data_IF_768140536730
#
_entry.id   IF_768140536730
#
_cell.length_a   1.000
_cell.length_b   1.000
_cell.length_c   1.000
_cell.angle_alpha   90.00
_cell.angle_beta   90.00
_cell.angle_gamma   90.00
#
_symmetry.space_group_name_H-M   'P 1'
#
loop_
_entity.id
_entity.type
_entity.pdbx_description
1 polymer ?
#
# COMPACT_ATOMS: atom_id res chain seq x y z
N UNK A 1 0.89 -9.66 4.40
CA UNK A 1 0.66 -8.49 3.60
C UNK A 1 2.29 -8.40 3.43
N UNK A 2 2.14 -7.75 1.81
CA UNK A 2 3.43 -7.37 1.18
C UNK A 2 3.69 -6.29 0.99
N UNK A 3 4.31 -5.07 1.23
CA UNK A 3 4.72 -3.76 1.54
C UNK A 3 5.97 -3.17 0.73
N UNK A 4 5.92 -2.71 -0.61
CA UNK A 4 6.52 -2.18 -1.03
C UNK A 4 6.74 -0.39 -0.98
N UNK A 5 7.92 -0.33 -0.63
CA UNK A 5 8.40 0.85 -0.03
C UNK A 5 9.44 1.11 -1.06
N UNK A 6 9.42 1.58 -2.51
CA UNK A 6 9.90 2.46 -3.50
C UNK A 6 10.63 3.71 -2.69
N UNK A 7 11.59 3.19 -1.80
CA UNK A 7 12.54 4.55 -1.47
C UNK A 7 13.57 5.10 -2.32
N UNK A 8 13.60 4.60 -3.96
CA UNK A 8 14.88 5.25 -4.62
C UNK A 8 15.36 6.83 -4.38
N UNK A 9 16.80 6.39 -3.63
CA UNK A 9 17.73 7.89 -3.26
C UNK A 9 16.93 8.53 -2.99
N UNK A 10 15.79 8.46 -2.32
CA UNK A 10 15.51 9.10 -0.56
C UNK A 10 16.44 8.78 0.53
N UNK A 11 17.65 9.55 0.90
CA UNK A 11 18.52 9.63 2.27
C UNK A 11 19.51 8.84 1.30
N UNK A 12 20.15 8.25 2.16
CA UNK A 12 21.60 7.60 1.81
C UNK A 12 21.77 6.53 0.86
N UNK A 13 22.47 7.14 -0.15
CA UNK A 13 23.35 6.75 -1.61
C UNK A 13 23.75 5.39 -1.70
N UNK A 14 24.62 5.31 -0.58
CA UNK A 14 24.93 3.97 0.34
C UNK A 14 24.05 2.71 0.59
N UNK A 15 23.50 2.92 0.55
CA UNK A 15 22.20 1.45 1.10
C UNK A 15 21.62 1.22 -0.51
N UNK A 16 21.95 1.90 -1.64
CA UNK A 16 21.42 1.30 -3.12
C UNK A 16 22.61 0.81 -3.48
N UNK A 17 22.18 -0.45 -4.28
CA UNK A 17 23.52 -1.19 -4.95
C UNK A 17 22.87 -1.50 -6.16
N UNK A 18 21.91 -0.97 -6.78
CA UNK A 18 21.49 -0.34 -8.13
C UNK A 18 20.81 0.23 -8.24
N UNK A 19 21.69 0.91 -9.75
CA UNK A 19 21.04 2.17 -10.16
C UNK A 19 19.87 2.32 -10.22
N UNK A 20 18.53 2.72 -9.90
CA UNK A 20 16.84 2.46 -9.99
C UNK A 20 16.55 3.87 -10.69
N UNK A 21 16.25 3.85 -11.73
CA UNK A 21 16.02 5.01 -12.99
C UNK A 21 14.65 5.70 -12.87
N UNK A 22 13.47 4.31 -12.41
CA UNK A 22 11.80 4.55 -12.39
C UNK A 22 11.68 4.21 -11.25
N UNK A 23 11.03 5.52 -10.59
CA UNK A 23 9.77 5.66 -9.91
C UNK A 23 8.58 5.59 -10.03
N UNK A 24 8.16 5.46 -11.25
CA UNK A 24 6.87 5.76 -11.17
C UNK A 24 5.73 4.24 -10.88
N UNK A 25 5.03 5.41 -9.94
CA UNK A 25 3.57 4.31 -8.95
C UNK A 25 2.97 3.30 -10.75
N UNK A 26 3.22 3.95 -11.49
CA UNK A 26 2.04 2.75 -12.23
C UNK A 26 2.66 1.68 -12.78
N UNK A 27 4.22 1.99 -13.14
CA UNK A 27 5.22 1.44 -13.42
C UNK A 27 5.44 0.31 -12.67
N UNK A 28 5.79 0.48 -11.35
CA UNK A 28 5.89 -0.30 -10.13
C UNK A 28 4.52 -1.07 -9.89
N UNK A 29 3.27 -0.64 -9.56
CA UNK A 29 2.01 -1.42 -9.53
C UNK A 29 2.12 -2.37 -10.56
N UNK A 30 2.68 -2.41 -11.34
CA UNK A 30 2.19 -3.17 -12.96
C UNK A 30 3.26 -4.32 -12.35
N UNK A 31 4.62 -3.93 -12.12
CA UNK A 31 5.21 -5.05 -11.42
C UNK A 31 4.64 -5.89 -10.10
N UNK A 32 4.60 -5.11 -9.15
CA UNK A 32 3.49 -5.92 -8.35
C UNK A 32 2.06 -6.91 -8.73
N UNK A 33 1.66 -6.16 -9.92
CA UNK A 33 0.63 -6.93 -10.62
C UNK A 33 1.05 -8.63 -11.28
N UNK A 34 2.21 -8.10 -12.00
CA UNK A 34 3.23 -9.27 -12.60
C UNK A 34 3.74 -10.40 -11.62
N UNK A 35 4.07 -10.00 -10.91
CA UNK A 35 4.70 -10.68 -9.89
C UNK A 35 3.51 -11.80 -8.92
N UNK A 36 2.52 -11.15 -8.21
CA UNK A 36 0.98 -11.66 -7.91
C UNK A 36 0.30 -12.69 -9.09
N UNK A 37 0.56 -12.35 -9.99
CA UNK A 37 -0.17 -12.94 -11.42
C UNK A 37 -1.50 -12.55 -11.48
N UNK A 38 -2.42 -11.24 -10.86
CA UNK A 38 -3.44 -11.14 -11.21
C UNK A 38 -3.54 -9.49 -10.95
N UNK A 39 -4.66 -8.68 -11.42
CA UNK A 39 -5.13 -7.60 -11.62
C UNK A 39 -5.20 -7.12 -9.67
N UNK A 40 -4.60 -6.25 -9.18
CA UNK A 40 -4.75 -5.34 -8.01
C UNK A 40 -5.45 -4.44 -8.20
N UNK A 41 -6.89 -4.82 -7.77
CA UNK A 41 -7.57 -3.01 -7.21
C UNK A 41 -7.28 -2.43 -6.18
N UNK A 42 -6.72 -1.23 -6.46
CA UNK A 42 -6.37 -0.76 -5.56
C UNK A 42 -7.04 1.20 -4.94
N UNK A 43 -7.83 1.12 -6.19
CA UNK A 43 -8.91 2.26 -6.39
C UNK A 43 -10.23 2.21 -5.00
N UNK A 44 -10.03 0.80 -5.08
CA UNK A 44 -11.53 0.60 -3.96
C UNK A 44 -11.20 1.26 -2.74
N UNK A 45 -10.30 1.11 -2.03
CA UNK A 45 -10.05 1.41 -0.80
C UNK A 45 -8.75 2.03 -0.91
N UNK A 46 -8.97 3.68 -1.74
CA UNK A 46 -7.68 4.15 -1.12
C UNK A 46 -7.41 5.31 -0.06
N UNK A 47 -6.00 4.45 0.45
CA UNK A 47 -5.94 5.79 1.39
C UNK A 47 -4.95 7.11 1.23
N UNK A 48 -5.03 7.63 0.97
CA UNK A 48 -4.10 9.18 0.93
C UNK A 48 -4.39 9.04 -0.71
N UNK A 49 -3.03 9.41 -1.45
CA UNK A 49 -2.81 9.85 -2.61
C UNK A 49 -2.79 8.93 -3.44
N UNK A 50 -2.87 8.00 -4.52
CA UNK A 50 -2.84 7.05 -5.67
C UNK A 50 -1.39 7.65 -7.02
N UNK A 51 -1.01 8.83 -6.39
CA UNK A 51 0.73 8.88 -6.76
C UNK A 51 1.87 8.24 -5.79
N UNK A 52 0.98 8.42 -4.75
CA UNK A 52 2.12 7.39 -3.07
C UNK A 52 1.78 5.96 -3.07
N UNK A 53 0.24 6.08 -2.95
CA UNK A 53 -0.23 4.87 -1.71
C UNK A 53 -1.28 4.33 -2.43
N UNK A 54 -0.73 3.17 -2.81
CA UNK A 54 -1.59 2.03 -3.10
C UNK A 54 -1.82 0.36 -2.36
N UNK A 55 -2.92 0.28 -2.32
CA UNK A 55 -3.45 -0.81 -1.44
C UNK A 55 -4.76 -1.73 -2.04
N UNK A 56 -4.25 -2.81 -2.04
CA UNK A 56 -5.19 -3.60 -2.84
C UNK A 56 -5.52 -4.95 -1.60
N UNK A 57 -6.63 -5.04 -1.40
CA UNK A 57 -7.48 -6.74 -0.31
C UNK A 57 -7.49 -7.48 -0.91
N UNK A 58 -7.12 -8.77 -0.38
CA UNK A 58 -7.40 -9.82 -1.81
C UNK A 58 -6.87 -11.10 -0.34
N UNK A 59 -7.32 -12.28 -1.41
CA UNK A 59 -6.71 -13.34 -0.61
C UNK A 59 -6.26 -14.33 -1.73
N UNK A 60 -5.34 -15.60 -1.39
CA UNK A 60 -5.26 -16.75 -2.29
C UNK A 60 -6.04 -17.57 -2.49
N UNK A 61 -6.78 -18.50 -3.39
CA UNK A 61 -6.68 -20.07 -3.20
C UNK A 61 -6.04 -20.49 -3.83
N UNK A 62 -5.62 -20.94 -3.62
CA UNK A 62 -3.96 -22.23 -4.22
C UNK A 62 -3.37 -21.13 -4.46
N UNK A 63 -2.79 -21.01 -6.05
CA UNK A 63 -1.65 -20.02 -6.69
C UNK A 63 -2.93 -18.94 -7.12
N UNK A 64 -3.89 -18.42 -6.92
CA UNK A 64 -4.58 -17.45 -7.58
C UNK A 64 -5.02 -16.48 -6.57
N UNK A 65 -4.54 -15.34 -6.92
CA UNK A 65 -5.17 -14.34 -5.90
C UNK A 65 -6.46 -13.33 -6.29
N UNK A 66 -6.95 -13.09 -5.48
CA UNK A 66 -8.99 -12.83 -5.77
C UNK A 66 -8.63 -11.36 -5.16
N UNK A 67 -9.56 -10.28 -5.39
CA UNK A 67 -9.81 -9.22 -4.50
C UNK A 67 -10.84 -9.59 -3.84
N UNK A 68 -10.95 -9.05 -2.42
CA UNK A 68 -11.91 -8.93 -1.83
C UNK A 68 -13.53 -8.27 -2.52
N UNK A 69 -13.01 -6.94 -3.13
CA UNK A 69 -14.28 -6.32 -4.16
C UNK A 69 -13.50 -5.96 -5.14
N UNK A 70 -14.39 -5.75 -6.02
CA UNK A 70 -13.88 -5.60 -7.62
C UNK A 70 -14.40 -4.16 -8.18
N UNK A 71 -13.01 -3.69 -8.70
CA UNK A 71 -13.28 -2.07 -8.91
C UNK A 71 -14.22 -1.80 -9.89
N UNK A 72 -14.11 -2.80 -11.07
CA UNK A 72 -15.54 -2.18 -12.25
C UNK A 72 -16.14 -2.65 -12.15
N UNK A 73 -16.70 -3.12 -10.78
CA UNK A 73 -17.86 -3.85 -10.59
C UNK A 73 -18.84 -2.53 -9.94
N UNK A 74 -19.88 -2.14 -10.64
CA UNK A 74 -20.87 -0.95 -9.17
C UNK A 74 -21.33 -2.06 -8.38
N UNK A 75 -21.82 -3.16 -8.35
CA UNK A 75 -22.52 -3.96 -7.47
C UNK A 75 -21.85 -4.31 -5.97
N UNK A 76 -20.21 -3.98 -6.39
CA UNK A 76 -18.88 -4.15 -5.25
C UNK A 76 -18.60 -2.72 -4.97
N UNK A 77 -19.08 -1.59 -5.90
CA UNK A 77 -18.41 -0.23 -5.21
C UNK A 77 -19.59 -0.31 -4.17
N UNK A 78 -20.95 -0.61 -4.73
CA UNK A 78 -22.02 -0.54 -3.58
C UNK A 78 -22.03 -1.34 -1.83
N UNK A 79 -20.88 -2.46 -2.42
CA UNK A 79 -20.99 -3.14 -1.41
C UNK A 79 -20.11 -2.62 -0.11
N UNK A 80 -19.06 -1.87 -0.75
CA UNK A 80 -17.70 -1.15 -0.27
C UNK A 80 -18.50 0.36 0.31
N UNK A 81 -19.38 1.05 -0.52
CA UNK A 81 -20.26 2.09 0.28
C UNK A 81 -21.43 2.22 1.56
N UNK A 82 -22.15 0.93 1.43
CA UNK A 82 -23.08 0.85 2.28
C UNK A 82 -22.05 0.14 3.58
N UNK A 83 -20.57 -0.51 3.47
CA UNK A 83 -20.18 -1.34 4.62
C UNK A 83 -19.31 0.16 5.33
N UNK A 84 -19.32 1.42 4.76
CA UNK A 84 -18.81 1.98 5.44
C UNK A 84 -19.70 3.45 6.16
N UNK A 85 -21.20 3.28 5.33
CA UNK A 85 -22.17 4.02 5.65
C UNK A 85 -22.67 3.33 7.02
N UNK A 86 -22.53 2.13 7.15
CA UNK A 86 -23.24 1.43 8.61
C UNK A 86 -22.44 0.43 9.12
N UNK A 87 -21.44 0.32 8.70
CA UNK A 87 -20.52 -0.39 9.76
C UNK A 87 -19.09 -0.18 10.04
N UNK A 88 -19.10 1.03 9.05
CA UNK A 88 -17.55 2.17 9.31
C UNK A 88 -17.32 2.36 10.66
N UNK A 89 -17.84 2.36 11.27
CA UNK A 89 -18.21 2.77 13.39
C UNK A 89 -17.72 1.87 13.99
N UNK A 90 -18.11 0.20 13.78
CA UNK A 90 -17.94 -0.73 14.15
C UNK A 90 -16.69 -1.14 14.62
N UNK A 91 -16.48 -1.24 15.96
CA UNK A 91 -15.29 -2.15 16.47
C UNK A 91 -15.03 -3.50 16.16
N UNK A 92 -13.97 -3.47 14.78
CA UNK A 92 -14.24 -4.69 14.31
C UNK A 92 -13.14 -5.71 15.69
N UNK A 93 -12.52 -5.63 16.33
CA UNK A 93 -11.46 -5.91 17.42
C UNK A 93 -12.63 -5.87 18.74
N UNK A 94 -13.81 -6.04 18.87
CA UNK A 94 -14.22 -5.91 19.85
C UNK A 94 -14.59 -7.27 20.52
N UNK A 95 -14.38 -7.57 21.76
CA UNK A 95 -14.86 -9.40 22.08
C UNK A 95 -15.97 -9.65 21.61
N UNK A 96 -16.18 -10.77 21.13
CA UNK A 96 -17.37 -11.38 20.09
C UNK A 96 -18.54 -11.12 20.36
N UNK A 97 -19.11 -11.15 21.94
CA UNK A 97 -20.14 -11.05 22.19
C UNK A 97 -20.77 -9.50 21.64
N UNK A 98 -19.76 -8.64 21.57
CA UNK A 98 -20.15 -7.13 21.78
C UNK A 98 -20.30 -6.79 20.13
N UNK A 99 -19.23 -7.94 19.42
CA UNK A 99 -19.58 -7.39 17.94
C UNK A 99 -20.57 -8.29 17.42
N UNK A 100 -21.13 -9.46 17.82
CA UNK A 100 -22.44 -9.76 17.24
C UNK A 100 -23.95 -8.78 17.56
N UNK A 101 -23.53 -8.64 19.07
CA UNK A 101 -24.24 -7.50 19.35
C UNK A 101 -24.82 -6.40 18.17
N UNK A 102 -23.87 -5.65 17.92
CA UNK A 102 -23.36 -4.37 16.88
C UNK A 102 -23.95 -5.23 15.56
N UNK A 103 -23.38 -6.40 15.42
CA UNK A 103 -23.57 -6.05 13.82
C UNK A 103 -25.38 -6.66 13.46
N UNK A 104 -25.74 -7.40 14.89
CA UNK A 104 -27.00 -7.92 14.82
C UNK A 104 -27.73 -6.60 14.92
N UNK A 105 -27.74 -6.03 16.02
CA UNK A 105 -28.19 -4.32 16.22
C UNK A 105 -28.31 -3.86 14.44
N UNK A 106 -27.24 -3.50 13.34
CA UNK A 106 -26.87 -3.16 12.39
C UNK A 106 -28.27 -4.07 11.43
N UNK A 107 -28.05 -5.38 11.18
CA UNK A 107 -28.94 -6.15 10.53
C UNK A 107 -29.98 -5.46 10.81
N UNK A 108 -30.72 -5.77 12.18
CA UNK A 108 -32.28 -5.37 12.47
C UNK A 108 -32.16 -3.53 12.02
N UNK A 109 -31.79 -2.70 12.05
CA UNK A 109 -32.09 -1.46 11.82
C UNK A 109 -31.88 -1.52 9.90
N UNK A 110 -31.28 -2.35 9.23
CA UNK A 110 -31.18 -2.14 7.62
C UNK A 110 -31.32 -3.69 7.41
N UNK A 111 -32.01 -4.02 7.30
CA UNK A 111 -32.44 -5.41 6.44
C UNK A 111 -31.61 -5.58 5.16
N UNK A 112 -31.71 -4.22 4.52
CA UNK A 112 -31.13 -4.24 3.20
C UNK A 112 -29.07 -5.02 3.04
N UNK A 113 -28.99 -4.51 4.00
CA UNK A 113 -27.21 -4.81 4.42
C UNK A 113 -27.12 -6.44 4.17
N UNK A 114 -28.50 -7.68 4.64
CA UNK A 114 -28.12 -9.04 4.80
C UNK A 114 -28.49 -9.45 2.84
N UNK A 115 -29.04 -8.40 2.38
CA UNK A 115 -29.17 -8.93 0.64
C UNK A 115 -27.64 -8.54 -0.03
N UNK A 116 -27.40 -7.05 0.86
CA UNK A 116 -25.92 -6.72 0.20
C UNK A 116 -24.78 -7.72 0.22
N UNK A 117 -24.89 -7.97 1.63
CA UNK A 117 -23.67 -9.32 2.09
C UNK A 117 -23.95 -10.09 1.39
N UNK A 118 -24.72 -10.88 1.28
CA UNK A 118 -25.16 -11.92 0.33
C UNK A 118 -24.51 -12.41 -1.03
N UNK A 119 -25.39 -11.04 -1.65
CA UNK A 119 -25.12 -10.88 -2.82
C UNK A 119 -23.59 -10.51 -3.02
N UNK A 120 -22.79 -10.29 -2.72
CA UNK A 120 -21.15 -10.08 -2.07
C UNK A 120 -20.72 -10.96 -2.20
N UNK A 121 -21.14 -12.13 -1.61
CA UNK A 121 -20.78 -13.33 -1.08
C UNK A 121 -21.40 -14.75 -2.01
N UNK A 122 -22.24 -14.58 -2.64
CA UNK A 122 -22.24 -14.99 -3.48
C UNK A 122 -21.36 -15.15 -5.15
N UNK A 123 -21.36 -13.57 -5.56
CA UNK A 123 -20.25 -12.60 -6.58
C UNK A 123 -18.26 -13.80 -6.09
N UNK A 124 -17.85 -13.30 -4.53
CA UNK A 124 -16.76 -13.43 -4.26
C UNK A 124 -16.75 -15.56 -4.75
N UNK A 125 -17.53 -16.29 -4.07
CA UNK A 125 -17.44 -17.57 -4.59
C UNK A 125 -18.01 -17.93 -6.11
N UNK A 126 -18.55 -16.91 -6.88
CA UNK A 126 -18.35 -17.51 -7.79
C UNK A 126 -16.91 -16.86 -8.73
N UNK A 127 -16.29 -16.26 -8.30
CA UNK A 127 -14.93 -15.74 -8.88
C UNK A 127 -14.31 -16.98 -8.80
N UNK A 128 -14.25 -17.51 -7.03
CA UNK A 128 -13.68 -18.47 -6.98
C UNK A 128 -13.43 -19.96 -7.79
N UNK A 129 -14.81 -19.52 -8.42
CA UNK A 129 -15.09 -21.04 -9.23
C UNK A 129 -16.41 -21.67 -8.54
N UNK A 130 -17.21 -21.42 -7.85
CA UNK A 130 -18.59 -21.73 -7.60
C UNK A 130 -18.33 -21.88 -5.48
N UNK A 131 -19.64 -22.67 -5.36
CA UNK A 131 -19.41 -23.29 -3.90
C UNK A 131 -18.71 -24.65 -3.72
N UNK A 132 -18.62 -25.23 -4.29
CA UNK A 132 -18.16 -26.24 -4.46
C UNK A 132 -16.25 -26.63 -4.15
N UNK A 133 -15.78 -25.51 -4.71
CA UNK A 133 -14.34 -24.91 -4.73
C UNK A 133 -14.36 -24.26 -3.61
N UNK A 134 -14.96 -23.39 -3.13
CA UNK A 134 -15.50 -22.41 -2.32
C UNK A 134 -15.17 -23.25 -0.81
N UNK A 135 -16.18 -24.32 -0.51
CA UNK A 135 -15.96 -25.16 0.55
C UNK A 135 -14.67 -25.46 0.60
N UNK A 136 -14.27 -26.22 -0.42
CA UNK A 136 -13.13 -27.23 -0.42
C UNK A 136 -11.98 -26.80 0.03
N UNK A 137 -11.75 -25.48 -0.40
CA UNK A 137 -10.61 -24.53 0.12
C UNK A 137 -10.56 -24.44 1.46
N UNK A 138 -11.79 -24.06 2.44
CA UNK A 138 -11.84 -23.32 3.12
C UNK A 138 -11.33 -24.81 3.45
N UNK A 139 -12.43 -25.60 3.60
CA UNK A 139 -11.96 -27.13 4.47
C UNK A 139 -10.12 -27.21 4.27
N UNK A 140 -9.88 -27.44 3.58
CA UNK A 140 -8.10 -27.45 3.40
C UNK A 140 -7.68 -26.22 3.73
N UNK A 141 -8.23 -24.94 4.40
CA UNK A 141 -7.16 -24.07 4.47
C UNK A 141 -6.46 -23.25 3.94
N UNK A 142 -6.76 -23.31 2.39
CA UNK A 142 -6.29 -22.91 1.35
C UNK A 142 -6.45 -21.35 1.19
N UNK A 143 -7.03 -20.42 2.06
CA UNK A 143 -7.09 -18.97 2.15
C UNK A 143 -6.69 -18.66 2.60
N UNK A 144 -5.73 -17.97 2.13
CA UNK A 144 -4.66 -16.80 2.70
C UNK A 144 -4.94 -15.18 2.19
N UNK A 145 -5.11 -15.01 2.98
CA UNK A 145 -5.34 -13.46 3.51
C UNK A 145 -4.23 -12.61 2.97
N UNK A 146 -4.03 -11.98 1.62
CA UNK A 146 -2.86 -10.94 1.43
C UNK A 146 -3.48 -9.67 1.11
N UNK A 147 -2.82 -8.69 1.86
CA UNK A 147 -2.73 -7.24 1.39
C UNK A 147 -1.46 -7.38 0.58
N UNK A 148 -1.60 -6.54 -0.58
CA UNK A 148 -0.59 -6.10 -1.45
C UNK A 148 -1.04 -4.36 -0.65
N UNK A 149 0.33 -3.59 -0.55
CA UNK A 149 0.75 -2.20 -0.06
C UNK A 149 2.09 -1.67 -1.24
N UNK A 150 1.76 -0.68 -2.18
CA UNK A 150 2.85 0.20 -2.50
C UNK A 150 2.79 1.57 -1.76
N UNK A 151 3.87 2.02 -1.07
CA UNK A 151 4.32 3.39 -0.58
C UNK A 151 5.44 4.35 -1.63
N UNK A 152 4.93 5.54 -2.33
CA UNK A 152 6.10 5.61 -3.11
C UNK A 152 6.55 6.88 -2.18
N UNK A 153 7.97 7.44 -1.65
CA UNK A 153 8.41 8.35 -1.52
C UNK A 153 8.61 9.55 -2.37
N UNK A 154 8.85 10.74 -1.73
CA UNK A 154 8.84 12.12 -2.42
C UNK A 154 10.09 12.86 -1.90
N UNK A 155 10.84 13.16 -3.12
CA UNK A 155 12.32 13.33 -2.92
C UNK A 155 12.19 14.57 -1.82
N UNK A 156 13.75 14.60 -1.19
CA UNK A 156 13.91 15.63 -0.14
C UNK A 156 14.03 16.98 -0.54
N UNK A 157 14.19 17.24 -1.98
CA UNK A 157 14.46 18.35 -2.54
C UNK A 157 13.40 18.80 -2.90
N UNK A 158 11.87 18.09 -2.96
CA UNK A 158 10.92 18.62 -2.99
C UNK A 158 10.23 18.94 -1.90
N UNK A 159 10.37 17.73 -0.84
CA UNK A 159 9.93 17.61 0.15
C UNK A 159 10.02 19.16 1.54
N UNK A 160 11.09 19.27 1.49
CA UNK A 160 11.35 20.27 2.26
C UNK A 160 11.02 21.91 2.22
N UNK A 161 11.32 22.32 0.76
CA UNK A 161 10.06 23.57 0.35
C UNK A 161 8.96 23.63 0.57
N UNK A 162 8.13 22.49 -0.11
CA UNK A 162 6.60 22.17 -0.04
C UNK A 162 6.09 22.04 1.46
N UNK A 163 7.06 21.40 2.44
CA UNK A 163 6.57 21.77 3.76
C UNK A 163 6.53 22.80 4.82
N UNK A 164 7.78 23.25 4.50
CA UNK A 164 7.50 24.67 4.86
C UNK A 164 6.61 25.96 4.44
N UNK A 165 6.31 26.17 3.02
CA UNK A 165 5.19 26.52 3.17
C UNK A 165 4.34 26.49 3.57
N UNK A 166 4.10 24.74 3.47
CA UNK A 166 2.43 24.21 4.12
C UNK A 166 2.32 24.92 5.86
N UNK A 167 3.42 24.60 6.21
CA UNK A 167 3.59 25.34 7.57
C UNK A 167 3.69 26.76 7.85
N UNK A 168 3.47 27.69 6.43
CA UNK A 168 3.14 28.84 6.95
C UNK A 168 1.88 29.26 6.40
N UNK A 169 1.29 28.40 5.94
CA UNK A 169 -0.35 28.24 5.27
C UNK A 169 -0.28 28.58 3.84
N UNK A 170 1.42 28.54 2.92
CA UNK A 170 1.40 29.09 1.60
C UNK A 170 1.51 27.95 0.48
N UNK A 171 0.46 28.16 -0.28
CA UNK A 171 0.60 26.51 -1.96
C UNK A 171 1.58 27.51 -2.50
N UNK A 172 2.30 26.53 -3.57
CA UNK A 172 2.94 27.19 -4.66
C UNK A 172 2.10 27.29 -6.00
N UNK A 173 3.10 27.98 -6.92
CA UNK A 173 2.57 28.14 -7.76
C UNK A 173 3.19 27.34 -9.26
N UNK A 174 4.53 26.63 -8.16
CA UNK A 174 5.98 25.88 -8.98
C UNK A 174 4.62 24.66 -8.93
N UNK A 175 4.34 23.47 -10.47
CA UNK A 175 3.72 22.78 -10.44
C UNK A 175 4.13 21.14 -9.66
N UNK A 176 5.40 21.18 -9.26
CA UNK A 176 6.18 20.18 -8.38
C UNK A 176 6.21 20.21 -7.23
N UNK A 177 6.58 21.38 -6.77
CA UNK A 177 6.03 21.71 -5.15
C UNK A 177 4.67 21.33 -5.09
N UNK A 178 4.06 22.59 -5.88
CA UNK A 178 2.56 21.85 -5.46
C UNK A 178 2.06 20.33 -5.34
N UNK A 179 2.51 20.22 -6.50
CA UNK A 179 2.29 18.08 -6.12
C UNK A 179 2.42 17.68 -4.97
N UNK A 180 3.90 18.63 -4.86
CA UNK A 180 4.30 17.67 -3.19
C UNK A 180 3.58 18.19 -1.84
N UNK A 181 2.61 19.18 -2.10
CA UNK A 181 1.98 20.08 -0.82
C UNK A 181 0.70 18.95 -0.91
N UNK A 182 0.01 18.49 -2.03
CA UNK A 182 -0.92 18.20 -2.31
C UNK A 182 -0.80 16.44 -1.76
N UNK A 183 0.09 15.77 -1.93
CA UNK A 183 0.49 14.51 -1.62
C UNK A 183 0.77 15.03 -0.05
N UNK A 184 1.51 15.65 0.77
CA UNK A 184 1.47 15.66 2.05
C UNK A 184 0.63 15.65 2.50
N UNK A 185 -0.28 16.65 2.65
CA UNK A 185 -1.95 16.89 2.90
C UNK A 185 -2.54 15.35 2.82
N UNK A 186 -2.51 15.01 1.55
CA UNK A 186 -3.28 13.80 1.42
C UNK A 186 -2.48 12.72 2.37
N UNK A 187 -1.46 12.90 2.82
CA UNK A 187 -1.06 11.79 3.78
C UNK A 187 -1.51 10.40 4.93
N UNK A 188 -1.70 9.42 4.15
CA UNK A 188 -2.36 8.48 5.34
C UNK A 188 -1.52 8.33 6.70
N UNK A 189 -0.10 8.35 6.06
CA UNK A 189 1.12 8.02 7.17
C UNK A 189 1.39 8.98 8.05
N UNK A 190 0.59 9.21 9.24
CA UNK A 190 0.62 9.95 10.20
C UNK A 190 1.63 9.75 11.11
N UNK A 191 3.06 10.15 11.12
CA UNK A 191 4.18 9.83 12.18
C UNK A 191 4.51 11.00 13.72
N UNK A 192 4.49 10.67 14.65
CA UNK A 192 4.99 11.70 15.36
C UNK A 192 6.31 12.93 15.18
N UNK A 193 6.32 13.49 15.46
CA UNK A 193 7.37 14.29 15.68
C UNK A 193 8.28 13.93 16.57
N UNK A 194 9.49 13.78 16.57
CA UNK A 194 9.92 12.94 17.93
C UNK A 194 10.18 14.07 18.66
N UNK A 195 9.99 15.02 18.90
CA UNK A 195 10.44 16.17 19.66
C UNK A 195 9.32 17.20 20.25
N UNK A 196 7.97 17.07 19.67
CA UNK A 196 7.22 18.19 19.18
C UNK A 196 5.77 17.93 19.77
N UNK A 197 5.10 16.89 19.70
CA UNK A 197 4.28 16.04 19.86
C UNK A 197 3.67 15.90 18.72
N UNK A 198 3.95 16.84 17.53
CA UNK A 198 3.08 17.17 16.43
C UNK A 198 3.18 15.61 15.71
N UNK A 199 1.83 15.92 14.80
CA UNK A 199 2.06 14.57 13.91
C UNK A 199 2.20 14.92 12.32
N UNK A 200 3.41 14.41 11.35
CA UNK A 200 3.98 15.32 10.48
C UNK A 200 3.56 13.57 9.80
N UNK A 201 3.53 14.19 8.25
CA UNK A 201 3.33 12.91 6.86
C UNK A 201 4.56 12.73 7.23
N UNK A 202 4.77 11.05 6.86
CA UNK A 202 5.98 10.18 6.75
C UNK A 202 7.06 10.32 5.97
N UNK A 203 6.70 11.11 4.58
CA UNK A 203 7.40 11.76 3.89
C UNK A 203 8.23 13.17 4.51
N UNK A 204 7.82 13.96 5.28
CA UNK A 204 8.46 14.72 5.89
C UNK A 204 9.49 14.27 7.06
N UNK A 205 9.03 13.36 7.77
CA UNK A 205 9.47 12.31 9.10
C UNK A 205 10.66 12.16 7.86
N UNK A 206 10.72 11.31 6.88
CA UNK A 206 11.82 10.24 6.12
C UNK A 206 12.94 11.20 5.78
N UNK A 207 12.41 12.40 5.14
CA UNK A 207 13.18 13.26 3.72
C UNK A 207 14.02 14.76 4.94
N UNK A 208 12.80 15.02 5.53
CA UNK A 208 13.29 16.47 6.68
C UNK A 208 14.32 16.23 7.78
N UNK A 209 13.44 15.32 8.36
CA UNK A 209 13.78 15.49 9.96
C UNK A 209 15.00 14.17 10.26
N UNK A 210 14.77 12.75 9.63
CA UNK A 210 15.50 11.46 9.55
C UNK A 210 16.87 11.99 9.10
N UNK A 211 17.36 13.01 7.96
CA UNK A 211 18.65 12.73 7.29
C UNK A 211 19.78 13.40 8.37
N UNK A 212 19.18 14.20 9.77
CA UNK A 212 20.14 14.11 10.30
C UNK A 212 20.92 13.80 11.14
N UNK A 213 19.48 13.03 11.92
CA UNK A 213 19.77 11.59 13.17
C UNK A 213 20.80 10.46 11.63
N UNK A 214 20.29 10.25 10.37
CA UNK A 214 20.99 9.13 10.15
C UNK A 214 22.24 9.59 9.76
N UNK A 215 22.45 10.86 9.28
CA UNK A 215 23.82 11.36 9.36
C UNK A 215 24.80 10.93 10.66
N UNK A 216 23.91 11.38 11.99
CA UNK A 216 24.85 11.25 13.21
C UNK A 216 24.86 9.33 13.06
N UNK A 217 23.96 8.71 12.89
CA UNK A 217 23.53 7.23 12.96
C UNK A 217 24.89 6.62 12.03
N UNK A 218 25.06 7.29 11.19
CA UNK A 218 26.28 6.70 10.35
C UNK A 218 27.36 6.86 10.96
N UNK A 219 28.12 7.81 11.84
CA UNK A 219 29.04 7.64 12.43
C UNK A 219 29.28 6.81 13.55
N UNK A 220 28.22 6.37 13.97
CA UNK A 220 28.05 5.45 15.27
C UNK A 220 27.59 4.39 14.59
N UNK A 221 27.02 3.61 13.21
CA UNK A 221 27.06 2.51 13.04
C UNK A 221 27.69 2.47 11.64
N UNK A 222 29.33 2.76 11.19
CA UNK A 222 29.92 2.58 9.65
C UNK A 222 29.04 1.08 9.21
N UNK A 223 28.14 1.54 8.40
CA UNK A 223 28.15 -0.06 7.32
C UNK A 223 29.38 -0.37 6.75
N UNK A 224 29.60 -1.59 6.52
CA UNK A 224 30.69 -1.93 5.72
C UNK A 224 30.76 -1.37 4.71
N UNK A 225 32.03 -1.02 3.77
CA UNK A 225 32.01 -0.65 2.16
C UNK A 225 32.08 -1.96 1.54
N UNK A 226 30.70 -2.32 0.98
CA UNK A 226 31.02 -2.65 -0.08
C UNK A 226 31.84 -2.22 -1.40
N UNK A 227 32.80 -2.73 -1.42
CA UNK A 227 33.94 -3.04 -2.46
C UNK A 227 33.06 -3.05 -3.96
N UNK A 228 32.86 -1.82 -4.42
CA UNK A 228 32.27 -1.82 -6.15
C UNK A 228 33.47 -2.72 -6.65
N UNK A 229 33.25 -4.02 -7.16
CA UNK A 229 34.05 -4.85 -8.27
C UNK A 229 33.95 -4.07 -9.61
N UNK A 230 35.23 -3.46 -10.13
CA UNK A 230 34.58 -2.58 -11.46
C UNK A 230 34.51 -3.56 -12.36
N UNK A 231 33.21 -3.00 -13.61
CA UNK A 231 32.45 -3.47 -14.20
C UNK A 231 33.78 -4.37 -15.41
N UNK A 232 34.40 -4.87 -14.86
CA UNK A 232 35.95 -5.13 -15.67
C UNK A 232 36.39 -6.56 -16.04
N UNK A 233 35.63 -7.13 -15.28
CA UNK A 233 35.88 -8.74 -15.08
C UNK A 233 34.43 -9.92 -15.62
N UNK A 234 34.42 -9.61 -17.08
CA UNK A 234 33.98 -10.78 -17.75
C UNK A 234 33.03 -11.74 -17.23
N UNK A 235 31.40 -11.82 -16.80
CA UNK A 235 30.69 -13.19 -16.86
C UNK A 235 31.21 -14.04 -17.64
N UNK A 236 31.59 -15.65 -17.34
CA UNK A 236 31.15 -16.61 -18.56
C UNK A 236 30.31 -16.53 -19.25
N UNK A 237 30.10 -16.84 -20.24
CA UNK A 237 29.01 -16.82 -21.96
C UNK A 237 28.35 -17.90 -21.15
N UNK A 238 27.14 -17.60 -20.82
CA UNK A 238 25.76 -18.45 -20.82
C UNK A 238 26.02 -19.56 -21.99
N UNK A 239 26.24 -20.49 -22.11
CA UNK A 239 26.33 -21.17 -23.76
C UNK A 239 25.04 -21.51 -24.17
N UNK A 240 24.30 -20.64 -25.26
CA UNK A 240 23.16 -21.66 -25.39
C UNK A 240 23.36 -22.96 -26.17
N UNK A 241 22.76 -23.90 -26.31
CA UNK A 241 22.71 -25.16 -26.95
C UNK A 241 21.33 -24.83 -27.73
N UNK A 242 21.87 -24.60 -28.71
CA UNK A 242 21.12 -24.66 -30.35
C UNK A 242 20.74 -25.93 -30.05
N UNK A 243 19.55 -26.52 -31.40
CA UNK A 243 19.23 -28.02 -30.81
C UNK A 243 19.47 -29.21 -31.03
#
# INVERSE_FOLDING_TARGET
MFSFQPAAFVGNERRWKEDYSVLDPDVIWSKIEEGAGAKLPYKIFQTGDFRCNRTAFGFYVGNKWYPVLDEDSDSDLSVRDEFFRYLGGVHWSAPLPLLLTRLTRAAIAQPHLIRVTLGWLNRTVHRIGGWPKAIRALASKQVIPVTFVMHRFMDAEDVRPAWDMLKKGVMSDDIVIRETQERLQSCFYGMAHPESDEIVPACVQHSVLDPGENAALAQLLPLPHVRKVSAEQSLPSCGVREP
#
